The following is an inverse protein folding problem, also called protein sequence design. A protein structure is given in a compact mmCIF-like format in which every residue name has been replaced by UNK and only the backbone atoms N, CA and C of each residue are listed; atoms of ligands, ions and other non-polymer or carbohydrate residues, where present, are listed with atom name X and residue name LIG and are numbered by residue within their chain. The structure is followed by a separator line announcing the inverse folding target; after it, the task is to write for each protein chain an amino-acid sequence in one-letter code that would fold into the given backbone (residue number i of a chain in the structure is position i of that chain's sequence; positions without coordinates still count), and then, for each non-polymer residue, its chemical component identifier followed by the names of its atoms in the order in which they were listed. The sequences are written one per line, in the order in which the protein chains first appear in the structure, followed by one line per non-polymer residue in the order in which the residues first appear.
data_IF_739938289218
#
_entry.id   IF_739938289218
#
_cell.length_a   1.000
_cell.length_b   1.000
_cell.length_c   1.000
_cell.angle_alpha   90.00
_cell.angle_beta   90.00
_cell.angle_gamma   90.00
#
_symmetry.space_group_name_H-M   'P 1'
#
loop_
_entity.id
_entity.type
_entity.pdbx_description
1 polymer ?
#
# COMPACT_ATOMS: atom_id res chain seq x y z
N UNK A 1 -70.10 -38.72 40.11
CA UNK A 1 -70.83 -37.99 39.78
C UNK A 1 -70.31 -37.31 38.61
N UNK A 2 -71.55 -36.97 37.27
CA UNK A 2 -71.55 -36.39 36.35
C UNK A 2 -69.94 -35.54 35.68
N UNK A 3 -69.58 -35.80 34.61
CA UNK A 3 -70.73 -36.08 33.37
C UNK A 3 -70.83 -35.03 32.63
N UNK A 4 -70.77 -35.35 31.20
CA UNK A 4 -70.84 -33.91 29.56
C UNK A 4 -69.75 -33.75 29.12
N UNK A 5 -68.80 -33.91 27.95
CA UNK A 5 -69.87 -34.00 26.32
C UNK A 5 -69.75 -32.46 25.57
N UNK A 6 -68.90 -32.37 24.51
CA UNK A 6 -69.40 -31.64 23.65
C UNK A 6 -68.22 -31.81 22.67
N UNK A 7 -68.40 -33.03 21.44
CA UNK A 7 -69.50 -32.86 20.45
C UNK A 7 -68.27 -31.81 18.96
N UNK A 8 -68.62 -32.64 18.01
CA UNK A 8 -67.56 -32.42 16.75
C UNK A 8 -68.29 -31.45 15.54
N UNK A 9 -67.84 -30.66 15.27
CA UNK A 9 -67.73 -29.98 13.90
C UNK A 9 -67.35 -30.42 12.82
N UNK A 10 -67.57 -31.48 11.69
CA UNK A 10 -66.79 -30.78 10.54
C UNK A 10 -67.29 -29.90 9.18
N UNK A 11 -66.28 -29.50 8.79
CA UNK A 11 -66.77 -28.57 7.91
C UNK A 11 -66.05 -28.92 6.50
N UNK A 12 -66.76 -28.55 5.68
CA UNK A 12 -65.98 -29.21 3.96
C UNK A 12 -65.32 -28.17 3.19
N UNK A 13 -65.03 -29.24 1.60
CA UNK A 13 -63.91 -28.25 1.16
C UNK A 13 -64.57 -27.59 -0.04
N UNK A 14 -63.56 -26.33 -0.25
CA UNK A 14 -63.56 -25.44 -0.92
C UNK A 14 -62.59 -24.80 -2.01
N UNK A 15 -62.59 -25.23 -3.05
CA UNK A 15 -61.14 -25.10 -4.04
C UNK A 15 -61.24 -23.60 -4.54
N UNK A 16 -60.13 -22.90 -4.31
CA UNK A 16 -59.71 -21.83 -4.86
C UNK A 16 -58.39 -21.85 -5.66
N UNK A 17 -58.50 -21.34 -6.76
CA UNK A 17 -57.74 -20.66 -7.90
C UNK A 17 -56.35 -20.39 -7.48
N UNK A 18 -55.59 -20.82 -9.11
CA UNK A 18 -54.15 -21.02 -9.46
C UNK A 18 -54.25 -19.69 -9.95
N UNK A 19 -53.22 -18.84 -9.49
CA UNK A 19 -52.47 -17.14 -9.62
C UNK A 19 -51.19 -17.60 -10.36
N UNK A 20 -50.78 -17.33 -11.72
CA UNK A 20 -49.80 -16.96 -12.30
C UNK A 20 -48.76 -16.25 -12.17
N UNK A 21 -47.88 -15.94 -11.09
CA UNK A 21 -46.95 -15.28 -10.39
C UNK A 21 -45.98 -15.21 -11.32
N UNK A 22 -46.07 -14.41 -12.82
CA UNK A 22 -44.26 -14.60 -13.85
C UNK A 22 -44.19 -12.82 -14.09
N UNK A 23 -43.84 -12.39 -13.01
CA UNK A 23 -43.16 -10.75 -12.61
C UNK A 23 -41.78 -10.96 -12.68
N UNK A 24 -40.74 -11.27 -13.50
CA UNK A 24 -39.85 -11.29 -13.93
C UNK A 24 -39.40 -9.49 -13.28
N UNK A 25 -38.35 -9.41 -12.58
CA UNK A 25 -38.14 -7.82 -12.16
C UNK A 25 -36.91 -8.03 -13.17
N UNK A 26 -37.03 -6.24 -13.79
CA UNK A 26 -35.70 -6.37 -15.02
C UNK A 26 -34.25 -6.08 -13.96
N UNK A 27 -33.66 -7.18 -14.52
CA UNK A 27 -32.21 -7.14 -14.19
C UNK A 27 -31.86 -5.64 -14.52
N UNK A 28 -31.30 -5.08 -13.23
CA UNK A 28 -30.36 -3.69 -13.05
C UNK A 28 -28.89 -4.33 -13.94
N UNK A 29 -28.86 -3.80 -14.74
CA UNK A 29 -27.72 -3.85 -15.76
C UNK A 29 -26.44 -3.81 -15.18
N UNK A 30 -25.54 -4.60 -15.31
CA UNK A 30 -23.98 -4.81 -14.38
C UNK A 30 -23.03 -3.93 -14.35
N UNK A 31 -23.51 -2.95 -15.50
CA UNK A 31 -22.70 -1.77 -15.13
C UNK A 31 -22.99 -0.83 -13.98
N UNK A 32 -24.23 -0.43 -13.74
CA UNK A 32 -24.91 -0.03 -12.66
C UNK A 32 -24.25 -0.86 -11.53
N UNK A 33 -23.89 -2.13 -11.14
CA UNK A 33 -23.18 -2.42 -10.03
C UNK A 33 -21.51 -2.03 -9.66
N UNK A 34 -20.98 -2.05 -11.24
CA UNK A 34 -19.69 -1.49 -11.17
C UNK A 34 -19.30 -0.03 -10.92
N UNK A 35 -20.09 0.89 -11.17
CA UNK A 35 -20.27 2.20 -11.07
C UNK A 35 -20.27 2.79 -9.90
N UNK A 36 -21.07 1.67 -8.88
CA UNK A 36 -21.31 2.21 -7.27
C UNK A 36 -20.15 1.58 -6.68
N UNK A 37 -19.85 0.89 -7.05
CA UNK A 37 -18.78 -0.18 -5.82
C UNK A 37 -17.45 0.85 -6.54
N UNK A 38 -16.92 1.50 -7.56
CA UNK A 38 -16.13 2.89 -7.99
C UNK A 38 -16.10 4.04 -7.80
N UNK A 39 -17.29 4.26 -7.65
CA UNK A 39 -18.02 5.29 -7.27
C UNK A 39 -17.43 5.40 -5.41
N UNK A 40 -17.54 4.48 -4.67
CA UNK A 40 -17.14 4.34 -3.12
C UNK A 40 -15.47 4.36 -3.20
N UNK A 41 -15.26 4.04 -3.57
CA UNK A 41 -13.60 3.53 -3.39
C UNK A 41 -12.82 4.97 -4.25
N UNK A 42 -13.36 5.46 -4.82
CA UNK A 42 -12.51 6.56 -5.89
C UNK A 42 -13.05 7.80 -4.84
N UNK A 43 -14.34 7.67 -4.64
CA UNK A 43 -14.75 9.05 -4.02
C UNK A 43 -13.97 8.89 -2.34
N UNK A 44 -14.07 7.46 -1.86
CA UNK A 44 -13.06 7.51 -0.24
C UNK A 44 -11.81 7.98 -0.27
N UNK A 45 -10.86 7.57 -1.73
CA UNK A 45 -9.79 8.22 -1.64
C UNK A 45 -9.07 9.72 -2.01
N UNK A 46 -10.37 10.20 -3.10
CA UNK A 46 -10.32 11.69 -3.24
C UNK A 46 -10.34 12.45 -1.69
N UNK A 47 -11.56 11.19 -0.74
CA UNK A 47 -12.03 12.32 0.57
C UNK A 47 -10.73 11.84 1.29
N UNK A 48 -9.68 10.96 1.58
CA UNK A 48 -8.91 10.37 2.07
C UNK A 48 -7.91 11.40 1.96
N UNK A 49 -7.24 11.74 1.05
CA UNK A 49 -6.51 12.86 -0.29
C UNK A 49 -6.85 14.11 0.39
N UNK A 50 -8.18 14.22 -0.01
CA UNK A 50 -8.89 15.74 0.08
C UNK A 50 -8.69 16.25 1.63
N UNK A 51 -9.05 15.09 2.68
CA UNK A 51 -9.47 15.33 4.15
C UNK A 51 -7.94 15.51 4.83
N UNK A 52 -7.17 14.92 4.65
CA UNK A 52 -5.48 15.04 5.01
C UNK A 52 -4.99 16.40 4.39
N UNK A 53 -5.18 16.47 3.27
CA UNK A 53 -5.09 17.83 2.29
C UNK A 53 -5.96 19.37 3.22
N UNK A 54 -7.18 19.07 3.26
CA UNK A 54 -7.90 20.00 3.14
C UNK A 54 -8.06 20.63 5.06
N UNK A 55 -7.90 19.25 5.97
CA UNK A 55 -7.86 19.73 7.38
C UNK A 55 -6.50 20.46 8.02
N UNK A 56 -5.21 20.24 7.11
CA UNK A 56 -4.15 20.85 7.13
C UNK A 56 -4.32 22.17 6.49
N UNK A 57 -4.64 22.37 5.44
CA UNK A 57 -4.56 23.90 4.62
C UNK A 57 -5.44 24.36 5.35
N UNK A 58 -6.69 24.18 5.67
CA UNK A 58 -7.48 24.95 6.22
C UNK A 58 -7.46 25.42 7.55
N UNK A 59 -6.59 24.89 8.00
CA UNK A 59 -5.94 25.89 9.48
C UNK A 59 -4.42 26.29 9.43
N UNK A 60 -3.87 25.85 8.34
CA UNK A 60 -2.70 26.76 8.12
C UNK A 60 -3.19 28.25 7.77
N UNK A 61 -4.78 28.46 6.74
CA UNK A 61 -4.15 29.62 5.94
C UNK A 61 -5.23 31.02 7.28
N UNK A 62 -6.04 29.91 8.36
CA UNK A 62 -6.38 30.97 9.37
C UNK A 62 -5.17 31.69 10.31
N UNK A 63 -4.15 31.00 10.34
CA UNK A 63 -2.83 31.48 11.12
C UNK A 63 -1.75 32.22 10.29
N UNK A 64 -1.95 33.28 9.46
CA UNK A 64 -1.33 34.60 8.77
C UNK A 64 -0.25 34.67 9.88
N UNK A 65 0.63 33.91 10.67
CA UNK A 65 1.24 34.66 12.06
C UNK A 65 2.64 35.04 11.30
N UNK A 66 2.38 36.67 11.84
CA UNK A 66 3.00 37.57 11.48
C UNK A 66 4.83 37.84 11.56
N UNK A 67 5.27 36.48 12.02
CA UNK A 67 6.32 36.37 12.02
C UNK A 67 7.26 35.56 11.57
N UNK A 68 7.73 35.84 10.38
CA UNK A 68 8.00 35.03 8.74
C UNK A 68 9.12 34.72 8.83
N UNK A 69 10.26 35.12 10.00
CA UNK A 69 11.25 34.91 10.25
C UNK A 69 11.25 34.27 11.22
N UNK A 70 10.44 33.63 11.95
CA UNK A 70 10.64 32.86 12.97
C UNK A 70 11.09 31.37 12.53
N UNK A 71 12.25 30.09 13.29
CA UNK A 71 12.30 29.38 12.85
C UNK A 71 11.03 28.06 13.24
N UNK A 72 10.79 27.45 11.80
CA UNK A 72 10.19 26.27 12.05
C UNK A 72 9.94 25.75 13.61
N UNK A 73 9.16 25.47 14.33
CA UNK A 73 9.17 24.77 15.61
C UNK A 73 7.88 23.54 15.50
N UNK A 74 8.49 22.69 16.33
CA UNK A 74 7.36 21.52 16.02
C UNK A 74 6.35 22.01 17.14
N UNK A 75 4.58 21.69 17.07
CA UNK A 75 3.57 21.38 17.39
C UNK A 75 3.35 21.04 18.94
N UNK A 76 2.48 21.42 19.55
CA UNK A 76 2.29 20.32 20.98
C UNK A 76 1.61 19.23 20.27
N UNK A 77 0.81 18.52 19.32
CA UNK A 77 1.04 17.11 18.86
C UNK A 77 1.95 16.71 18.37
N UNK A 78 3.11 17.19 18.18
CA UNK A 78 4.33 16.47 17.66
C UNK A 78 5.02 15.38 18.70
N UNK A 79 5.03 16.01 19.93
CA UNK A 79 5.04 15.73 21.62
C UNK A 79 5.72 16.46 21.83
N UNK A 80 6.29 15.90 22.93
CA UNK A 80 7.34 16.33 24.25
C UNK A 80 8.81 16.63 23.55
N UNK A 81 9.56 17.93 22.90
CA UNK A 81 10.96 17.84 22.46
C UNK A 81 12.06 17.33 23.85
N UNK A 82 12.74 16.61 23.68
CA UNK A 82 13.76 16.30 23.87
C UNK A 82 15.09 17.12 23.42
N UNK A 83 15.42 17.20 22.70
CA UNK A 83 16.85 18.05 22.08
C UNK A 83 15.81 18.54 20.67
N UNK A 84 16.93 20.03 20.24
CA UNK A 84 16.12 20.51 19.15
C UNK A 84 18.12 21.15 18.51
N UNK A 85 18.17 21.05 17.53
CA UNK A 85 19.74 21.59 16.91
C UNK A 85 18.66 22.48 15.75
N UNK A 86 19.33 24.21 15.86
CA UNK A 86 18.80 24.99 14.83
C UNK A 86 20.55 25.82 14.92
N UNK A 87 20.51 26.44 13.44
CA UNK A 87 21.39 27.76 13.23
C UNK A 87 23.03 27.49 13.57
N UNK A 88 23.76 27.64 14.75
CA UNK A 88 24.70 26.88 15.36
C UNK A 88 25.24 25.66 15.90
N UNK A 89 24.08 25.19 16.29
CA UNK A 89 23.68 24.13 16.84
C UNK A 89 24.39 22.73 16.42
N UNK A 90 24.46 22.64 15.48
CA UNK A 90 24.78 21.47 14.36
C UNK A 90 26.74 21.06 14.68
N UNK A 91 26.54 19.93 14.96
CA UNK A 91 27.69 19.09 15.25
C UNK A 91 29.06 19.42 13.75
N UNK A 92 28.54 19.40 13.06
CA UNK A 92 29.89 19.82 12.09
C UNK A 92 29.27 20.38 10.91
N UNK A 93 29.83 21.21 10.66
CA UNK A 93 30.01 22.45 9.48
C UNK A 93 31.05 21.86 8.05
N UNK A 94 30.44 21.95 6.91
CA UNK A 94 31.14 21.80 5.69
C UNK A 94 31.26 22.68 4.64
N UNK A 95 32.29 23.06 3.98
CA UNK A 95 32.26 24.03 2.53
C UNK A 95 32.38 22.50 1.28
N UNK A 96 31.45 23.53 0.48
CA UNK A 96 31.60 22.36 -0.52
C UNK A 96 30.94 20.75 -0.09
N UNK A 97 29.42 20.74 0.02
CA UNK A 97 29.25 18.95 0.87
C UNK A 97 29.38 18.14 -0.20
N UNK A 98 30.02 17.00 0.24
CA UNK A 98 30.24 16.08 -0.96
C UNK A 98 28.81 15.27 -1.36
N UNK A 99 27.89 15.50 -0.89
CA UNK A 99 26.65 14.98 -0.72
C UNK A 99 25.61 15.30 -1.92
N UNK A 100 26.25 17.14 -1.40
CA UNK A 100 25.35 17.45 -2.97
C UNK A 100 26.17 19.09 -2.51
N UNK A 101 26.86 18.83 -4.24
CA UNK A 101 28.06 19.48 -5.06
C UNK A 101 27.01 20.84 -5.55
N UNK A 102 25.59 21.27 -5.62
CA UNK A 102 25.03 22.31 -5.73
C UNK A 102 25.25 22.58 -4.82
N UNK A 103 25.18 23.03 -3.62
CA UNK A 103 25.37 23.90 -2.74
C UNK A 103 26.59 24.00 -2.12
N UNK A 104 26.55 25.51 -1.62
CA UNK A 104 28.15 25.76 -1.19
C UNK A 104 28.50 25.27 0.24
N UNK A 105 27.38 25.13 0.87
CA UNK A 105 27.54 24.97 2.70
C UNK A 105 26.80 23.57 3.02
N UNK A 106 27.27 23.17 4.21
CA UNK A 106 26.36 22.05 4.63
C UNK A 106 26.60 21.63 5.79
N UNK A 107 25.40 20.89 6.53
CA UNK A 107 26.02 20.62 8.03
C UNK A 107 25.58 19.77 8.41
N UNK A 108 25.95 18.76 9.41
CA UNK A 108 25.69 17.49 9.89
C UNK A 108 25.37 17.30 11.32
N UNK A 109 24.46 16.54 11.80
CA UNK A 109 24.53 16.18 13.14
C UNK A 109 23.93 14.34 13.40
N UNK A 110 24.13 13.91 14.44
CA UNK A 110 23.58 12.65 14.79
C UNK A 110 22.45 12.95 15.93
N UNK A 111 21.42 11.95 15.72
CA UNK A 111 20.87 11.54 16.99
C UNK A 111 20.96 9.79 16.84
N UNK A 112 20.69 9.18 18.16
CA UNK A 112 20.44 7.97 18.68
C UNK A 112 19.39 7.56 19.35
N UNK A 113 18.35 6.67 18.44
CA UNK A 113 17.38 6.21 18.75
C UNK A 113 17.55 5.12 19.58
N UNK A 114 16.86 4.17 20.51
CA UNK A 114 16.64 3.03 21.00
C UNK A 114 15.94 1.85 19.91
N UNK A 115 16.63 1.25 19.64
CA UNK A 115 16.01 -0.22 18.60
C UNK A 115 15.05 -0.47 18.85
N UNK A 116 14.65 -0.96 20.12
CA UNK A 116 13.41 -1.57 20.99
C UNK A 116 12.00 -0.37 20.98
N UNK A 117 12.55 0.65 20.48
CA UNK A 117 11.50 2.14 20.20
C UNK A 117 9.89 1.29 20.04
N UNK A 118 9.12 1.29 20.41
CA UNK A 118 7.50 1.20 20.21
C UNK A 118 7.49 1.60 18.81
N UNK A 119 8.07 3.01 18.57
CA UNK A 119 7.88 3.51 17.00
C UNK A 119 9.08 4.70 16.86
N UNK A 120 9.42 4.28 15.67
CA UNK A 120 10.55 5.39 14.88
C UNK A 120 9.80 6.28 14.36
N UNK A 121 9.63 7.29 14.02
CA UNK A 121 9.02 8.37 13.71
C UNK A 121 10.08 9.54 12.72
N UNK A 122 9.79 9.46 11.26
CA UNK A 122 9.81 10.71 10.68
C UNK A 122 9.40 11.79 10.23
N UNK A 123 9.32 13.05 10.92
CA UNK A 123 7.87 14.00 10.21
C UNK A 123 9.01 15.01 9.77
N UNK A 124 8.49 15.74 8.30
CA UNK A 124 8.81 17.13 7.88
C UNK A 124 7.45 17.98 7.90
N UNK A 125 7.75 19.29 8.31
CA UNK A 125 6.93 20.28 8.13
C UNK A 125 7.71 21.59 7.84
N UNK A 126 6.50 22.62 7.20
CA UNK A 126 7.16 23.99 6.63
C UNK A 126 7.08 23.65 4.98
N UNK A 127 7.61 24.93 4.52
CA UNK A 127 7.74 25.12 3.19
C UNK A 127 9.24 25.28 2.34
N UNK A 128 10.49 25.55 3.38
CA UNK A 128 11.35 25.72 2.95
C UNK A 128 12.83 24.52 2.78
N UNK A 129 12.39 22.85 2.96
CA UNK A 129 12.62 21.98 2.93
C UNK A 129 12.53 21.01 2.27
N UNK A 130 13.20 20.07 1.11
CA UNK A 130 13.02 18.87 0.72
C UNK A 130 14.24 17.98 1.06
N UNK A 131 14.03 16.79 0.37
CA UNK A 131 15.59 15.98 0.61
C UNK A 131 15.01 14.63 0.38
N UNK A 132 15.86 13.82 0.86
CA UNK A 132 15.73 12.48 0.55
C UNK A 132 15.91 11.98 2.16
N UNK A 133 15.11 10.53 2.34
CA UNK A 133 14.95 9.93 3.51
C UNK A 133 15.52 8.30 3.05
N UNK A 134 16.72 8.02 3.30
CA UNK A 134 17.29 7.18 3.19
C UNK A 134 17.02 5.81 4.61
N UNK A 135 16.94 4.63 4.30
CA UNK A 135 16.72 3.36 4.94
C UNK A 135 17.23 2.44 4.70
N UNK A 136 18.99 2.28 5.59
CA UNK A 136 19.94 1.28 5.73
C UNK A 136 20.17 0.69 6.77
N UNK A 137 20.92 -0.38 6.46
CA UNK A 137 21.81 -1.44 7.69
C UNK A 137 22.96 -1.19 7.74
N UNK A 138 23.90 -0.90 9.11
CA UNK A 138 25.24 -1.10 9.53
C UNK A 138 25.26 -2.67 9.41
N UNK A 139 26.80 -2.91 9.33
CA UNK A 139 27.48 -4.02 9.09
C UNK A 139 27.65 -4.43 10.93
N UNK A 140 27.12 -3.29 11.76
CA UNK A 140 27.91 -3.73 13.41
C UNK A 140 26.45 -3.84 13.90
N UNK A 141 26.62 -4.39 14.98
CA UNK A 141 25.69 -4.82 16.27
C UNK A 141 25.39 -3.39 16.95
N UNK A 142 24.31 -3.02 17.09
CA UNK A 142 24.08 -2.18 18.63
C UNK A 142 22.62 -2.09 19.01
N UNK A 143 22.48 -1.55 19.96
CA UNK A 143 21.29 -1.50 20.30
C UNK A 143 20.38 -0.24 20.16
N UNK A 144 21.21 0.22 19.25
CA UNK A 144 20.37 2.15 18.62
C UNK A 144 20.88 1.91 17.18
N UNK A 145 19.48 2.45 16.51
CA UNK A 145 19.25 3.05 15.73
C UNK A 145 20.01 4.54 15.36
N UNK A 146 21.09 4.64 14.68
CA UNK A 146 21.45 6.33 14.27
C UNK A 146 21.15 6.26 13.20
N UNK A 147 20.36 8.01 13.62
CA UNK A 147 19.86 8.75 12.45
C UNK A 147 20.81 10.06 12.44
N UNK A 148 21.23 9.76 10.98
CA UNK A 148 22.22 10.40 10.59
C UNK A 148 21.49 11.94 9.47
N UNK A 149 21.46 13.41 10.04
CA UNK A 149 21.02 14.41 9.38
C UNK A 149 21.75 15.34 8.82
N UNK A 150 21.45 15.68 7.30
CA UNK A 150 22.94 16.03 6.53
C UNK A 150 21.92 17.23 6.24
N UNK A 151 22.04 18.39 6.30
CA UNK A 151 21.71 19.75 5.43
C UNK A 151 22.72 20.62 4.86
N UNK A 152 22.33 20.63 2.94
CA UNK A 152 22.95 21.60 2.46
C UNK A 152 21.77 22.59 1.97
N UNK A 153 22.66 24.21 1.66
CA UNK A 153 22.27 25.47 2.01
C UNK A 153 23.04 26.26 1.04
N UNK A 154 22.39 27.35 0.82
CA UNK A 154 23.01 28.42 -0.05
C UNK A 154 23.44 29.42 0.94
N UNK A 155 22.86 29.63 2.04
CA UNK A 155 22.77 30.57 3.17
C UNK A 155 22.81 30.46 4.34
N UNK A 156 23.64 31.01 5.43
CA UNK A 156 23.27 30.83 6.71
C UNK A 156 22.06 31.28 7.39
N UNK A 157 21.36 31.91 6.57
CA UNK A 157 19.83 32.63 6.99
C UNK A 157 18.93 31.82 7.09
N UNK A 158 18.99 30.85 5.71
CA UNK A 158 18.21 29.71 5.20
C UNK A 158 18.21 28.63 6.35
N UNK A 159 19.55 28.05 7.15
CA UNK A 159 19.54 27.72 8.23
C UNK A 159 18.98 27.72 9.25
N UNK A 160 19.34 28.84 9.67
CA UNK A 160 18.39 29.51 11.15
C UNK A 160 17.49 29.33 11.44
N UNK A 161 16.50 29.54 9.87
CA UNK A 161 14.81 28.93 10.04
C UNK A 161 14.68 27.58 10.12
N UNK A 162 15.54 26.97 9.93
CA UNK A 162 15.29 25.42 10.24
C UNK A 162 15.48 24.97 11.59
N UNK A 163 14.68 23.88 11.96
CA UNK A 163 15.00 23.03 13.43
C UNK A 163 15.05 21.90 13.31
N UNK A 164 15.82 21.22 13.55
CA UNK A 164 15.65 19.40 13.46
C UNK A 164 15.82 19.00 15.13
N UNK A 165 14.34 18.73 15.47
CA UNK A 165 14.33 18.16 17.04
C UNK A 165 14.01 16.93 16.95
N UNK A 166 14.56 16.24 17.92
CA UNK A 166 14.38 14.75 18.52
C UNK A 166 12.89 14.89 19.74
N UNK A 167 12.01 14.29 19.57
CA UNK A 167 11.05 14.17 20.14
C UNK A 167 10.34 12.88 20.73
N UNK A 168 9.27 12.71 21.84
CA UNK A 168 8.83 11.70 22.22
C UNK A 168 7.63 12.21 22.13
N UNK A 169 6.46 11.31 21.58
CA UNK A 169 4.95 11.59 21.66
C UNK A 169 4.22 11.03 22.66
N UNK A 170 4.68 9.65 22.73
CA UNK A 170 4.11 8.46 23.86
C UNK A 170 5.22 7.63 24.16
N UNK A 171 5.09 7.03 25.63
CA UNK A 171 6.23 6.41 26.04
C UNK A 171 6.94 5.19 25.04
N UNK A 172 8.06 5.73 24.69
CA UNK A 172 8.91 5.39 24.08
C UNK A 172 8.61 5.43 22.33
N UNK A 173 8.19 6.24 22.23
CA UNK A 173 7.95 6.80 20.65
C UNK A 173 8.60 7.74 20.02
N UNK A 174 9.42 7.66 19.91
CA UNK A 174 10.83 8.52 19.20
C UNK A 174 10.70 9.11 17.89
N UNK A 175 10.34 10.96 17.75
CA UNK A 175 10.21 11.46 16.80
C UNK A 175 11.63 12.18 16.52
N UNK A 176 12.07 12.09 14.74
CA UNK A 176 12.71 12.95 14.46
C UNK A 176 12.25 13.84 13.55
N UNK A 177 12.27 14.95 13.92
CA UNK A 177 10.92 16.37 13.12
C UNK A 177 12.29 17.24 12.35
N UNK A 178 11.65 17.63 10.87
CA UNK A 178 12.25 18.47 10.17
C UNK A 178 11.29 19.77 10.01
N UNK A 179 11.65 20.78 11.23
CA UNK A 179 10.60 21.92 10.96
C UNK A 179 11.50 23.38 10.42
N UNK A 180 9.90 23.97 9.83
CA UNK A 180 10.46 25.52 8.91
C UNK A 180 9.15 25.95 8.60
N UNK A 181 9.38 27.18 8.42
CA UNK A 181 8.16 28.22 8.16
C UNK A 181 7.31 27.68 7.09
N UNK A 182 6.44 27.76 8.11
CA UNK A 182 4.84 27.30 7.58
C UNK A 182 4.79 27.87 5.80
N UNK A 183 5.03 29.66 5.68
CA UNK A 183 4.39 30.21 4.75
C UNK A 183 5.80 30.22 3.53
N UNK A 184 5.52 30.29 2.47
CA UNK A 184 6.21 31.08 1.45
C UNK A 184 6.44 32.48 1.32
N UNK A 185 7.10 33.67 1.45
CA UNK A 185 7.34 35.07 1.09
C UNK A 185 7.23 35.46 -0.43
N UNK A 186 6.30 36.14 -0.40
CA UNK A 186 6.16 36.35 -2.05
C UNK A 186 7.66 36.93 -2.76
N UNK A 187 8.80 37.26 -2.21
CA UNK A 187 9.78 37.21 -2.13
C UNK A 187 11.10 36.85 -2.35
N UNK A 188 11.08 35.68 -2.03
CA UNK A 188 12.45 34.70 -0.99
C UNK A 188 12.82 33.70 -2.25
N UNK A 189 14.03 33.77 -3.00
CA UNK A 189 15.18 32.83 -3.23
C UNK A 189 14.98 31.59 -3.20
N UNK A 190 15.51 31.29 -4.68
CA UNK A 190 15.05 29.52 -4.32
C UNK A 190 16.50 29.29 -3.29
N UNK A 191 17.41 30.06 -2.89
CA UNK A 191 18.51 30.23 -2.28
C UNK A 191 18.47 30.26 -0.46
N UNK A 192 16.82 30.09 -0.16
CA UNK A 192 16.10 30.37 1.00
C UNK A 192 16.01 28.56 0.94
N UNK A 193 15.97 28.02 0.36
CA UNK A 193 15.60 26.39 1.04
C UNK A 193 16.99 25.71 1.37
N UNK A 194 16.53 24.63 2.29
CA UNK A 194 17.51 23.68 2.72
C UNK A 194 17.76 22.68 2.74
N UNK A 195 18.31 22.02 1.24
CA UNK A 195 18.07 20.48 0.92
C UNK A 195 18.54 19.38 2.31
N UNK A 196 17.50 18.24 2.71
CA UNK A 196 18.62 17.33 3.66
C UNK A 196 18.33 15.90 2.97
N UNK A 197 19.18 15.54 4.02
CA UNK A 197 19.31 14.00 3.73
C UNK A 197 19.52 13.11 4.94
N UNK A 198 18.75 12.52 5.18
CA UNK A 198 18.12 12.28 6.45
C UNK A 198 18.35 10.07 6.64
N UNK A 199 18.99 9.94 7.21
CA UNK A 199 19.52 8.03 7.00
C UNK A 199 19.46 7.54 8.35
N UNK A 200 18.42 6.58 8.70
CA UNK A 200 18.11 6.15 9.16
C UNK A 200 18.55 4.70 8.86
N UNK A 201 19.83 4.56 10.23
CA UNK A 201 21.47 3.33 9.91
C UNK A 201 20.89 2.45 11.03
N UNK A 202 19.98 1.46 10.76
CA UNK A 202 19.30 0.47 11.63
C UNK A 202 20.90 -0.50 11.42
N UNK A 203 20.83 -1.11 12.97
CA UNK A 203 22.27 -2.09 13.48
C UNK A 203 21.97 -3.16 12.65
N UNK A 204 23.00 -4.07 12.60
CA UNK A 204 23.19 -5.61 12.41
C UNK A 204 22.33 -6.24 13.72
N UNK A 205 21.62 -7.04 13.32
CA UNK A 205 21.53 -8.23 14.41
C UNK A 205 22.33 -8.73 15.51
N UNK A 206 22.26 -8.96 16.56
CA UNK A 206 23.21 -9.48 17.53
C UNK A 206 23.17 -10.88 17.27
N UNK A 207 22.51 -11.65 16.66
CA UNK A 207 22.20 -12.72 16.03
C UNK A 207 22.06 -13.32 14.46
N UNK A 208 21.44 -14.50 15.06
CA UNK A 208 21.02 -15.38 13.36
C UNK A 208 20.12 -14.38 12.78
N UNK A 209 19.23 -14.61 13.80
CA UNK A 209 17.97 -13.81 13.28
C UNK A 209 17.77 -12.58 12.90
N UNK A 210 16.51 -12.04 11.77
CA UNK A 210 16.48 -10.55 11.10
C UNK A 210 16.47 -9.86 12.45
N UNK A 211 17.01 -8.46 12.38
CA UNK A 211 16.68 -7.16 13.54
C UNK A 211 14.89 -7.24 13.12
N UNK A 212 14.18 -7.17 14.55
CA UNK A 212 12.94 -6.91 14.25
C UNK A 212 12.57 -5.12 14.83
N UNK A 213 12.08 -4.54 14.02
CA UNK A 213 11.81 -3.29 14.43
C UNK A 213 10.33 -3.05 14.45
N UNK A 214 9.97 -2.78 15.13
CA UNK A 214 8.66 -2.41 15.82
C UNK A 214 7.55 -2.19 14.48
N UNK A 215 8.16 -0.49 14.90
CA UNK A 215 7.18 0.45 14.23
C UNK A 215 8.25 1.42 13.17
N UNK A 216 8.48 1.38 11.91
CA UNK A 216 8.80 2.93 11.06
C UNK A 216 7.54 3.64 10.46
N UNK A 217 7.79 4.86 10.93
CA UNK A 217 6.51 5.46 10.13
C UNK A 217 7.65 7.04 9.39
N UNK A 218 7.42 7.57 8.57
CA UNK A 218 7.77 8.55 7.85
C UNK A 218 6.61 9.34 7.20
N UNK A 219 6.41 10.92 7.80
CA UNK A 219 5.41 11.70 7.08
C UNK A 219 6.60 12.82 6.41
N UNK A 220 7.08 12.83 5.45
CA UNK A 220 7.18 13.61 4.62
C UNK A 220 7.10 13.96 3.04
N UNK A 221 6.73 15.23 2.44
CA UNK A 221 5.45 15.15 1.84
C UNK A 221 6.72 15.56 0.78
N UNK A 222 7.80 16.08 1.20
CA UNK A 222 8.75 16.92 -0.11
C UNK A 222 10.47 15.85 0.03
N UNK A 223 10.07 14.96 0.20
CA UNK A 223 10.99 13.24 0.35
C UNK A 223 10.87 12.23 -0.45
N UNK A 224 12.37 12.33 -1.12
CA UNK A 224 12.45 10.94 -1.80
C UNK A 224 12.59 10.20 -0.76
N UNK A 225 11.94 8.83 -0.53
CA UNK A 225 12.52 7.27 -0.24
C UNK A 225 13.01 6.19 -0.53
N UNK A 226 14.54 6.73 -0.11
CA UNK A 226 14.96 5.20 -0.32
C UNK A 226 15.08 3.57 0.61
N UNK A 227 14.65 2.84 0.29
CA UNK A 227 14.91 1.91 1.22
C UNK A 227 15.96 0.74 0.68
N UNK A 228 17.27 0.44 1.81
CA UNK A 228 18.09 -0.73 1.10
C UNK A 228 17.55 -2.24 0.90
N UNK A 229 18.46 -3.10 0.75
CA UNK A 229 17.94 -4.11 0.14
C UNK A 229 18.05 -4.59 1.60
N UNK A 230 16.83 -4.89 2.44
CA UNK A 230 16.84 -5.41 4.21
C UNK A 230 15.87 -6.33 4.36
N UNK A 231 15.31 -6.59 3.03
CA UNK A 231 14.10 -8.18 3.33
C UNK A 231 14.86 -9.63 4.49
N UNK A 232 15.95 -9.69 4.27
CA UNK A 232 16.70 -10.78 4.70
C UNK A 232 17.37 -10.62 6.09
N UNK A 233 16.95 -9.14 6.39
CA UNK A 233 18.58 -8.45 7.69
C UNK A 233 17.49 -8.18 8.83
N UNK A 234 16.00 -7.11 7.88
CA UNK A 234 15.25 -6.63 8.70
C UNK A 234 13.94 -6.97 8.64
N UNK A 235 13.09 -7.46 9.76
CA UNK A 235 11.71 -7.66 9.87
C UNK A 235 11.05 -6.33 10.19
N UNK A 236 9.82 -5.81 9.55
CA UNK A 236 8.88 -4.75 10.40
C UNK A 236 8.12 -5.25 10.61
N UNK A 237 7.52 -5.04 12.03
CA UNK A 237 6.30 -4.86 12.66
C UNK A 237 4.99 -4.10 11.49
N UNK A 238 5.56 -2.94 11.40
CA UNK A 238 5.21 -1.82 10.69
C UNK A 238 6.06 -1.31 10.20
N UNK A 239 5.97 -1.05 8.91
CA UNK A 239 6.57 0.15 7.73
C UNK A 239 5.31 1.13 6.97
N UNK A 240 5.77 2.73 7.72
CA UNK A 240 4.24 3.32 6.67
C UNK A 240 5.08 4.20 6.38
N UNK A 241 5.54 4.94 5.04
CA UNK A 241 6.22 5.53 4.32
C UNK A 241 5.37 6.40 3.02
N UNK A 242 5.35 7.78 3.93
CA UNK A 242 4.09 9.07 3.29
C UNK A 242 5.21 10.04 2.63
N UNK A 243 4.96 10.50 1.48
CA UNK A 243 5.29 11.29 0.94
C UNK A 243 3.93 12.05 -0.46
N UNK A 244 4.42 13.09 -1.24
CA UNK A 244 3.16 13.89 -1.76
C UNK A 244 4.01 13.99 -3.12
N UNK A 245 4.75 14.17 -3.40
CA UNK A 245 5.66 14.81 -4.54
C UNK A 245 7.31 13.66 -4.91
N UNK A 246 7.68 12.69 -4.37
CA UNK A 246 8.85 12.44 -4.72
C UNK A 246 8.02 10.90 -4.52
N UNK A 247 9.19 9.62 -5.33
CA UNK A 247 9.10 8.82 -4.90
C UNK A 247 9.88 7.89 -4.22
N UNK A 248 8.99 6.70 -4.18
CA UNK A 248 9.13 5.65 -2.89
C UNK A 248 9.91 4.33 -3.69
N UNK A 249 11.11 4.59 -3.86
CA UNK A 249 12.49 3.51 -3.90
C UNK A 249 12.70 2.24 -2.87
N UNK A 250 11.94 0.87 -3.23
CA UNK A 250 12.56 0.10 -2.23
C UNK A 250 13.79 -1.06 -3.02
N UNK A 251 14.49 -1.34 -2.45
CA UNK A 251 15.16 -2.34 -3.38
C UNK A 251 14.58 -3.86 -2.69
N UNK A 252 14.58 -3.69 -1.50
CA UNK A 252 14.11 -4.64 -0.85
C UNK A 252 13.31 -4.58 0.30
N UNK A 253 12.01 -5.04 1.20
CA UNK A 253 11.57 -4.56 2.00
C UNK A 253 10.73 -5.96 2.98
N UNK A 254 10.79 -6.49 4.06
CA UNK A 254 9.94 -7.73 4.59
C UNK A 254 9.17 -7.16 5.73
N UNK A 255 8.19 -6.98 5.73
CA UNK A 255 7.13 -6.53 6.77
C UNK A 255 5.99 -7.35 7.57
N UNK A 256 5.85 -7.36 8.40
CA UNK A 256 4.34 -7.98 8.48
C UNK A 256 3.36 -6.94 7.95
N UNK A 257 3.21 -5.48 8.26
CA UNK A 257 2.27 -4.83 7.82
C UNK A 257 3.07 -3.46 7.29
N UNK A 258 3.13 -3.17 5.21
CA UNK A 258 3.57 -2.18 5.08
C UNK A 258 2.74 -0.92 4.42
N UNK A 259 2.60 -0.09 4.52
CA UNK A 259 1.71 1.26 3.39
C UNK A 259 2.81 2.32 2.88
N UNK A 260 2.49 2.44 1.56
CA UNK A 260 3.71 3.12 1.10
C UNK A 260 2.80 4.04 0.13
N UNK A 261 2.76 5.47 0.36
CA UNK A 261 1.81 6.21 -0.19
C UNK A 261 2.57 7.60 -0.54
N UNK A 262 2.20 8.24 -1.79
CA UNK A 262 2.32 9.32 -2.31
C UNK A 262 1.36 9.78 -3.41
N UNK A 263 1.62 10.95 -3.55
CA UNK A 263 0.60 11.48 -4.95
C UNK A 263 0.82 11.85 -6.07
N UNK A 264 2.23 12.28 -6.65
CA UNK A 264 2.96 12.77 -7.53
C UNK A 264 3.49 11.79 -7.66
N UNK A 265 4.51 10.70 -7.27
CA UNK A 265 5.68 9.51 -7.02
C UNK A 265 5.46 8.37 -7.48
N UNK A 266 6.41 7.67 -8.28
CA UNK A 266 6.56 6.55 -9.20
C UNK A 266 6.72 5.68 -7.16
N UNK A 267 5.85 4.51 -6.98
CA UNK A 267 6.42 3.66 -6.42
C UNK A 267 6.79 2.40 -6.83
N UNK A 268 7.75 2.07 -6.48
CA UNK A 268 8.98 1.06 -7.18
C UNK A 268 9.56 0.22 -6.18
N UNK A 269 9.50 -1.67 -6.74
CA UNK A 269 10.58 -2.21 -5.43
C UNK A 269 10.25 -3.35 -5.20
N UNK A 270 10.63 -3.94 -3.87
CA UNK A 270 10.88 -5.87 -3.63
C UNK A 270 9.83 -5.07 -2.45
N UNK A 271 8.83 -5.81 -2.42
CA UNK A 271 8.14 -5.75 -0.91
C UNK A 271 7.72 -7.42 -0.56
N UNK A 272 7.65 -7.72 0.31
CA UNK A 272 7.64 -8.86 1.33
C UNK A 272 6.60 -9.01 2.61
N UNK A 273 5.56 -9.26 2.43
CA UNK A 273 4.54 -8.94 3.46
C UNK A 273 4.02 -10.39 4.35
N UNK A 274 3.82 -10.58 5.54
CA UNK A 274 3.12 -11.77 5.87
C UNK A 274 1.52 -11.71 6.74
N UNK A 275 1.35 -10.20 6.46
CA UNK A 275 -0.31 -9.90 7.05
C UNK A 275 -0.62 -8.97 6.01
N UNK A 276 -0.51 -7.82 5.59
CA UNK A 276 -1.16 -6.33 4.75
C UNK A 276 -0.11 -5.75 3.94
N UNK A 277 -0.30 -5.52 3.11
CA UNK A 277 0.84 -4.96 2.12
C UNK A 277 -0.07 -3.65 1.20
N UNK A 278 0.28 -2.16 1.39
CA UNK A 278 -0.78 -1.53 0.73
C UNK A 278 0.19 -0.39 -0.22
N UNK A 279 0.45 -0.11 -1.45
CA UNK A 279 0.92 0.41 -2.13
C UNK A 279 -0.07 1.34 -2.82
N UNK A 280 -0.07 3.00 -2.57
CA UNK A 280 -0.79 3.91 -3.46
C UNK A 280 -0.18 5.19 -3.64
N UNK A 281 -0.84 5.76 -5.03
CA UNK A 281 -0.60 7.02 -5.79
C UNK A 281 -1.23 7.36 -6.38
N UNK A 282 -1.59 8.31 -6.91
CA UNK A 282 -2.57 9.32 -7.96
C UNK A 282 -1.88 9.40 -9.42
N UNK A 283 -0.52 9.85 -9.46
CA UNK A 283 -0.40 10.48 -10.95
C UNK A 283 0.82 9.44 -11.36
N UNK A 284 1.87 8.79 -10.59
CA UNK A 284 2.57 8.58 -11.43
C UNK A 284 2.25 6.63 -10.76
N UNK A 285 2.94 5.97 -11.63
CA UNK A 285 3.32 4.30 -11.84
C UNK A 285 3.46 3.55 -10.15
N UNK A 286 3.09 2.05 -10.30
CA UNK A 286 2.93 1.39 -9.27
C UNK A 286 3.86 0.27 -10.62
N UNK A 287 5.29 0.05 -9.99
CA UNK A 287 5.87 -0.82 -10.35
C UNK A 287 6.70 -1.87 -9.66
N UNK A 288 5.78 -3.26 -8.88
CA UNK A 288 6.49 -3.94 -8.02
C UNK A 288 6.65 -5.35 -7.97
N UNK A 289 7.46 -5.85 -7.49
CA UNK A 289 7.76 -7.25 -7.22
C UNK A 289 6.89 -7.33 -5.63
N UNK A 290 5.85 -8.44 -5.81
CA UNK A 290 5.38 -8.77 -4.25
C UNK A 290 5.34 -9.86 -3.81
N UNK A 291 6.16 -10.48 -2.82
CA UNK A 291 5.92 -11.63 -1.82
C UNK A 291 4.78 -11.79 -0.68
N UNK A 292 3.99 -12.64 -0.73
CA UNK A 292 2.48 -12.37 0.11
C UNK A 292 3.24 -13.69 0.90
N UNK A 293 3.16 -13.56 2.16
CA UNK A 293 3.50 -15.17 2.98
C UNK A 293 2.26 -14.84 3.70
N UNK A 294 1.35 -16.05 2.85
CA UNK A 294 0.00 -16.81 4.13
C UNK A 294 0.61 -17.53 5.24
N UNK A 295 0.40 -17.37 6.11
CA UNK A 295 -0.40 -18.11 7.38
C UNK A 295 -1.54 -19.52 7.47
N UNK A 296 -0.90 -20.59 7.73
CA UNK A 296 -1.98 -21.83 8.02
C UNK A 296 -2.84 -21.29 9.57
N UNK A 297 -4.50 -20.96 9.12
CA UNK A 297 -5.28 -20.89 10.58
C UNK A 297 -5.18 -19.35 10.26
N UNK A 298 -4.28 -18.09 10.04
CA UNK A 298 -4.30 -16.77 9.93
C UNK A 298 -5.37 -16.16 9.26
N UNK A 299 -5.28 -15.33 9.34
CA UNK A 299 -6.09 -14.03 8.64
C UNK A 299 -5.46 -13.72 7.16
N UNK A 300 -5.92 -13.52 6.20
CA UNK A 300 -5.59 -13.75 4.68
C UNK A 300 -4.45 -12.18 4.45
N UNK A 301 -3.54 -12.96 4.00
CA UNK A 301 -2.79 -12.00 3.53
C UNK A 301 -3.15 -11.08 2.54
N UNK A 302 -2.90 -9.93 2.66
CA UNK A 302 -3.86 -8.96 1.52
C UNK A 302 -3.13 -7.99 0.89
N UNK A 303 -2.55 -7.49 -0.48
CA UNK A 303 -2.10 -7.24 -0.76
C UNK A 303 -3.19 -5.45 -1.65
N UNK A 304 -3.49 -4.58 -1.41
CA UNK A 304 -3.81 -3.17 -1.97
C UNK A 304 -2.60 -2.62 -2.86
N UNK A 305 -3.11 -2.70 -4.35
CA UNK A 305 -2.55 -1.85 -5.13
C UNK A 305 -3.58 -0.78 -5.27
N UNK A 306 -3.44 0.46 -5.39
CA UNK A 306 -4.13 1.56 -6.11
C UNK A 306 -3.58 2.74 -7.02
N UNK A 307 -3.83 3.06 -8.46
CA UNK A 307 -3.26 4.38 -8.74
C UNK A 307 -4.44 5.01 -9.58
N UNK A 308 -4.70 6.19 -10.06
CA UNK A 308 -5.57 6.47 -10.56
C UNK A 308 -4.99 7.32 -12.77
N UNK A 309 -3.74 7.71 -12.52
CA UNK A 309 -3.60 8.17 -13.65
C UNK A 309 -2.31 7.82 -14.37
N UNK A 310 -1.67 6.67 -14.40
CA UNK A 310 -0.74 5.55 -14.40
C UNK A 310 -0.63 4.34 -14.29
N UNK A 311 0.30 3.62 -15.17
CA UNK A 311 -0.01 2.15 -15.17
C UNK A 311 0.58 1.56 -14.08
N UNK A 312 -0.19 0.66 -13.47
CA UNK A 312 0.07 -0.31 -12.30
C UNK A 312 0.36 -2.08 -13.13
N UNK A 313 2.04 -2.17 -13.09
CA UNK A 313 2.15 -3.35 -13.33
C UNK A 313 2.62 -3.80 -11.50
N UNK A 314 2.54 -5.53 -12.03
CA UNK A 314 3.10 -6.05 -10.41
C UNK A 314 3.38 -7.26 -10.52
N UNK A 315 4.41 -8.28 -10.43
CA UNK A 315 4.51 -9.40 -10.40
C UNK A 315 4.31 -10.17 -8.47
N UNK A 316 3.40 -10.83 -8.47
CA UNK A 316 3.04 -11.79 -6.82
C UNK A 316 3.71 -13.08 -6.96
N UNK A 317 3.97 -13.37 -6.06
CA UNK A 317 4.67 -14.48 -5.67
C UNK A 317 3.66 -14.64 -4.11
N UNK A 318 2.88 -15.84 -4.33
CA UNK A 318 2.18 -16.63 -2.75
C UNK A 318 2.84 -17.22 -2.31
N UNK A 319 2.98 -17.67 -1.07
CA UNK A 319 3.91 -18.66 -0.40
C UNK A 319 3.12 -18.83 1.00
N UNK A 320 3.40 -20.05 1.10
CA UNK A 320 2.74 -20.46 2.61
C UNK A 320 4.58 -21.48 3.48
N UNK A 321 4.30 -21.70 4.87
CA UNK A 321 5.05 -22.44 5.10
C UNK A 321 5.42 -23.97 4.81
N UNK A 322 4.17 -24.58 4.54
CA UNK A 322 3.92 -25.87 3.99
C UNK A 322 4.19 -25.62 2.41
N UNK A 323 4.10 -25.08 1.62
CA UNK A 323 3.62 -25.00 0.39
C UNK A 323 2.85 -25.26 -0.70
N UNK A 324 1.75 -25.63 0.41
CA UNK A 324 -0.03 -25.46 -0.01
C UNK A 324 -1.12 -25.23 1.05
N UNK A 325 -1.93 -24.92 0.44
CA UNK A 325 -3.20 -23.70 1.18
C UNK A 325 -3.10 -22.63 1.26
N UNK A 326 -3.13 -21.83 2.27
CA UNK A 326 -3.31 -20.40 2.19
C UNK A 326 -4.17 -19.73 2.21
N UNK A 327 -4.79 -17.97 2.56
CA UNK A 327 -6.03 -17.66 1.83
C UNK A 327 -5.43 -15.99 1.67
N UNK A 328 -5.54 -15.61 0.38
CA UNK A 328 -4.54 -14.31 -0.24
C UNK A 328 -5.47 -13.73 -0.90
N UNK A 329 -5.81 -12.05 -0.47
CA UNK A 329 -6.34 -11.39 -1.43
C UNK A 329 -5.28 -10.61 -1.71
N UNK A 330 -5.97 -10.15 -3.37
CA UNK A 330 -5.09 -9.09 -3.78
C UNK A 330 -6.11 -7.93 -4.47
N UNK A 331 -6.06 -7.06 -4.51
CA UNK A 331 -6.99 -5.60 -5.02
C UNK A 331 -5.84 -4.89 -5.46
N UNK A 332 -6.16 -4.71 -7.06
CA UNK A 332 -4.89 -4.02 -8.27
C UNK A 332 -6.34 -3.19 -8.57
N UNK A 333 -6.15 -1.54 -8.29
CA UNK A 333 -7.28 -0.42 -9.36
C UNK A 333 -6.29 0.56 -9.69
N UNK A 334 -7.04 0.83 -10.63
CA UNK A 334 -6.49 2.24 -11.63
C UNK A 334 -7.87 2.56 -12.42
N UNK A 335 -7.56 3.96 -12.56
CA UNK A 335 -8.76 4.33 -13.60
C UNK A 335 -8.60 4.73 -15.26
N UNK A 336 -7.35 5.49 -15.67
CA UNK A 336 -6.68 6.04 -16.51
C UNK A 336 -5.27 4.95 -17.13
N UNK A 337 -5.13 4.19 -17.16
CA UNK A 337 -4.41 3.72 -17.43
C UNK A 337 -3.88 2.34 -17.20
N UNK A 338 -3.21 1.50 -18.00
CA UNK A 338 -3.20 -0.22 -17.99
C UNK A 338 -2.71 -0.90 -16.53
N UNK A 339 -3.63 -2.05 -16.06
CA UNK A 339 -3.50 -2.81 -15.33
C UNK A 339 -2.59 -3.94 -15.62
N UNK A 340 -1.55 -4.73 -15.18
CA UNK A 340 -1.00 -6.01 -15.11
C UNK A 340 -0.63 -6.53 -13.38
N UNK A 341 -1.04 -7.55 -13.64
CA UNK A 341 -0.80 -8.37 -12.70
C UNK A 341 -0.49 -9.28 -13.02
N UNK A 342 0.60 -10.25 -12.48
CA UNK A 342 1.52 -11.65 -12.64
C UNK A 342 1.26 -12.17 -11.91
N UNK A 343 0.97 -13.45 -11.76
CA UNK A 343 0.94 -14.55 -10.36
C UNK A 343 2.16 -15.10 -10.88
N UNK A 344 3.68 -15.07 -10.34
CA UNK A 344 4.60 -15.95 -10.44
C UNK A 344 4.36 -17.67 -9.77
N UNK A 345 4.13 -17.30 -9.13
CA UNK A 345 4.21 -18.99 -8.04
C UNK A 345 3.07 -18.79 -6.86
N UNK A 346 2.14 -19.79 -6.59
CA UNK A 346 1.34 -20.19 -6.26
C UNK A 346 1.55 -21.16 -5.21
N UNK A 347 1.12 -21.74 -3.37
CA UNK A 347 1.01 -23.23 -3.38
C UNK A 347 -0.11 -23.60 -3.94
N UNK A 348 -0.35 -24.95 -3.61
CA UNK A 348 -1.29 -25.66 -4.13
C UNK A 348 -2.25 -25.63 -3.29
N UNK A 349 -3.87 -25.79 -3.75
CA UNK A 349 -4.59 -25.70 -3.00
C UNK A 349 -4.62 -24.26 -2.33
N UNK A 350 -4.02 -22.66 -3.06
CA UNK A 350 -4.43 -22.10 -2.09
C UNK A 350 -5.98 -21.26 -2.95
N UNK A 351 -6.25 -20.45 -1.46
CA UNK A 351 -7.24 -20.49 -1.88
C UNK A 351 -7.29 -18.18 -2.19
N UNK A 352 -6.76 -18.26 -3.56
CA UNK A 352 -6.68 -16.60 -4.09
C UNK A 352 -7.92 -16.15 -4.74
N UNK A 353 -8.39 -14.72 -3.35
CA UNK A 353 -9.22 -13.51 -4.15
C UNK A 353 -8.40 -12.41 -4.39
N UNK A 354 -8.82 -12.48 -5.94
CA UNK A 354 -7.94 -11.36 -6.64
C UNK A 354 -9.18 -10.80 -7.47
N UNK A 355 -8.46 -9.21 -7.10
CA UNK A 355 -9.86 -8.40 -7.88
C UNK A 355 -8.47 -7.13 -8.91
N UNK A 356 -8.61 -7.30 -9.91
CA UNK A 356 -8.15 -6.31 -11.31
C UNK A 356 -9.02 -5.84 -11.92
N UNK A 357 -9.03 -4.23 -11.27
CA UNK A 357 -9.91 -3.57 -12.02
C UNK A 357 -9.39 -2.47 -12.89
N UNK A 358 -9.52 -2.02 -13.96
CA UNK A 358 -9.20 -0.63 -14.29
C UNK A 358 -10.68 0.12 -14.81
N UNK A 359 -10.88 2.12 -15.48
CA UNK A 359 -12.23 2.34 -16.58
C UNK A 359 -11.86 2.50 -17.77
N UNK A 360 -10.50 3.16 -17.86
CA UNK A 360 -10.54 3.46 -19.47
C UNK A 360 -9.25 2.77 -19.94
N UNK A 361 -8.87 1.67 -19.49
CA UNK A 361 -7.40 1.62 -19.54
C UNK A 361 -7.50 -0.40 -19.99
N UNK A 362 -6.81 -0.67 -20.24
CA UNK A 362 -6.81 -2.76 -20.44
C UNK A 362 -6.46 -2.84 -18.96
N UNK A 363 -6.89 -3.84 -18.48
CA UNK A 363 -6.77 -4.89 -17.68
C UNK A 363 -6.18 -5.90 -17.99
N UNK A 364 -4.89 -6.42 -17.36
CA UNK A 364 -4.40 -8.40 -17.76
C UNK A 364 -4.13 -8.59 -16.45
N UNK A 365 -4.49 -10.13 -16.69
CA UNK A 365 -4.30 -10.51 -15.56
C UNK A 365 -3.60 -11.86 -15.71
N UNK A 366 -2.45 -12.29 -15.60
CA UNK A 366 -1.77 -13.70 -15.95
C UNK A 366 -1.84 -14.47 -14.50
N UNK A 367 -2.52 -15.97 -14.43
CA UNK A 367 -2.51 -16.19 -13.13
C UNK A 367 -1.69 -17.56 -13.11
N UNK A 368 -1.16 -17.60 -12.07
CA UNK A 368 -0.45 -18.97 -12.17
C UNK A 368 -0.66 -20.92 -12.11
N UNK A 369 -0.24 -21.47 -12.71
CA UNK A 369 -0.74 -22.97 -13.48
C UNK A 369 -1.44 -23.67 -12.12
N UNK A 370 -1.12 -23.23 -10.85
CA UNK A 370 -1.54 -23.61 -9.92
C UNK A 370 -2.91 -23.54 -9.46
N UNK A 371 -3.20 -22.55 -9.88
CA UNK A 371 -4.72 -21.81 -9.52
C UNK A 371 -6.01 -22.57 -10.12
N UNK A 372 -6.85 -23.05 -8.99
CA UNK A 372 -7.96 -23.63 -9.10
C UNK A 372 -9.00 -22.57 -8.76
N UNK A 373 -10.37 -22.12 -9.68
CA UNK A 373 -11.09 -22.14 -9.16
C UNK A 373 -12.37 -21.02 -9.69
N UNK A 374 -12.61 -20.22 -9.89
CA UNK A 374 -13.71 -19.49 -10.20
C UNK A 374 -12.98 -18.33 -10.79
N UNK A 375 -13.55 -17.80 -12.08
CA UNK A 375 -13.05 -17.02 -12.91
C UNK A 375 -14.06 -16.02 -13.31
N UNK A 376 -14.31 -14.42 -13.66
CA UNK A 376 -14.95 -13.20 -13.84
C UNK A 376 -14.14 -12.59 -14.67
N UNK A 377 -14.68 -11.74 -15.91
CA UNK A 377 -14.19 -11.01 -16.46
C UNK A 377 -15.00 -10.28 -17.57
N UNK A 378 -14.87 -9.05 -17.49
CA UNK A 378 -15.98 -7.71 -17.60
C UNK A 378 -15.30 -7.06 -18.49
N UNK A 379 -15.88 -6.37 -19.57
CA UNK A 379 -15.81 -4.93 -20.52
C UNK A 379 -16.84 -4.72 -21.10
N UNK A 380 -17.21 -3.46 -21.04
CA UNK A 380 -18.65 -2.58 -21.36
C UNK A 380 -18.49 -3.00 -23.38
N UNK A 381 -17.23 -2.34 -23.66
CA UNK A 381 -17.32 -2.17 -25.22
C UNK A 381 -16.29 -2.91 -25.79
N UNK A 382 -15.32 -3.03 -25.59
CA UNK A 382 -14.32 -4.07 -26.26
C UNK A 382 -14.33 -5.35 -25.42
N UNK A 383 -14.80 -6.70 -25.98
CA UNK A 383 -14.85 -7.85 -25.49
C UNK A 383 -13.81 -8.57 -24.75
N UNK A 384 -14.29 -8.79 -23.26
CA UNK A 384 -13.03 -9.46 -22.79
C UNK A 384 -12.90 -11.02 -23.39
N UNK A 385 -11.10 -11.40 -23.11
CA UNK A 385 -10.29 -12.49 -23.44
C UNK A 385 -10.00 -13.15 -22.15
N UNK A 386 -10.10 -14.61 -22.81
CA UNK A 386 -9.21 -15.28 -21.88
C UNK A 386 -8.53 -16.57 -23.19
N UNK A 387 -6.92 -16.11 -22.34
CA UNK A 387 -6.07 -16.77 -23.39
C UNK A 387 -5.75 -18.28 -22.42
N UNK A 388 -6.08 -19.58 -22.87
CA UNK A 388 -5.38 -20.91 -22.31
C UNK A 388 -3.88 -21.28 -22.85
N UNK A 389 -3.19 -21.68 -21.68
CA UNK A 389 -1.92 -22.42 -22.44
C UNK A 389 -1.96 -23.34 -21.60
N UNK A 390 -1.13 -24.24 -22.33
CA UNK A 390 -0.83 -25.66 -22.23
C UNK A 390 0.36 -26.25 -21.03
N UNK A 391 -0.08 -26.22 -19.65
CA UNK A 391 0.75 -26.01 -18.73
C UNK A 391 0.61 -27.70 -17.94
N UNK A 392 1.74 -28.24 -17.54
CA UNK A 392 1.88 -29.64 -16.86
C UNK A 392 1.25 -29.41 -14.92
N UNK A 393 1.17 -30.58 -14.90
CA UNK A 393 0.66 -30.43 -13.69
C UNK A 393 1.48 -29.82 -12.47
N UNK A 394 1.28 -29.27 -11.40
CA UNK A 394 2.25 -28.48 -10.99
C UNK A 394 1.99 -29.61 -9.40
N UNK A 395 1.29 -30.10 -9.15
CA UNK A 395 1.56 -31.36 -8.07
C UNK A 395 2.32 -32.38 -8.97
N UNK A 396 2.74 -32.31 -10.23
CA UNK A 396 3.21 -33.69 -10.87
C UNK A 396 2.36 -34.83 -10.72
N UNK A 397 1.23 -34.89 -10.01
CA UNK A 397 0.32 -36.36 -10.43
C UNK A 397 -0.25 -36.76 -11.58
N UNK A 398 -0.12 -36.08 -12.91
CA UNK A 398 -0.72 -35.96 -13.93
C UNK A 398 -1.94 -35.74 -13.90
N UNK A 399 -2.76 -35.08 -13.41
CA UNK A 399 -3.81 -34.47 -12.86
C UNK A 399 -4.08 -33.57 -14.55
N UNK A 400 -5.24 -33.34 -15.27
CA UNK A 400 -5.78 -33.17 -16.83
C UNK A 400 -6.16 -31.41 -16.07
N UNK A 401 -6.21 -30.36 -16.58
CA UNK A 401 -6.60 -29.24 -16.38
C UNK A 401 -7.88 -28.88 -16.91
N UNK A 402 -8.96 -28.70 -16.41
CA UNK A 402 -10.04 -28.98 -16.78
C UNK A 402 -10.43 -27.09 -17.14
N UNK A 403 -11.09 -26.64 -17.69
CA UNK A 403 -11.37 -25.45 -17.95
C UNK A 403 -12.77 -25.44 -18.29
N UNK A 404 -13.68 -24.58 -17.57
CA UNK A 404 -15.13 -24.56 -17.92
C UNK A 404 -15.44 -22.90 -18.53
N UNK A 405 -15.82 -22.73 -19.35
CA UNK A 405 -16.35 -21.38 -19.70
C UNK A 405 -17.55 -20.91 -20.42
N UNK A 406 -18.27 -19.89 -19.92
CA UNK A 406 -19.68 -19.46 -20.53
C UNK A 406 -19.47 -17.67 -20.75
N UNK A 407 -20.19 -17.76 -21.86
CA UNK A 407 -19.76 -16.20 -22.42
C UNK A 407 -21.48 -15.43 -22.77
N UNK A 408 -21.08 -14.32 -22.27
CA UNK A 408 -22.26 -13.31 -22.56
C UNK A 408 -21.83 -12.29 -23.19
N UNK A 409 -22.66 -11.32 -23.56
CA UNK A 409 -22.58 -10.09 -24.16
C UNK A 409 -21.70 -9.13 -22.80
N UNK A 410 -20.24 -8.36 -23.05
CA UNK A 410 -19.53 -8.21 -22.51
C UNK A 410 -18.77 -9.00 -21.27
N UNK A 411 -19.14 -10.47 -21.25
CA UNK A 411 -18.84 -10.84 -19.76
C UNK A 411 -18.26 -12.11 -19.96
N UNK A 412 -16.95 -12.69 -19.75
CA UNK A 412 -16.83 -14.27 -19.47
C UNK A 412 -16.98 -14.78 -18.29
N UNK A 413 -17.48 -15.70 -17.72
CA UNK A 413 -16.99 -16.39 -16.46
C UNK A 413 -16.84 -17.73 -16.55
N UNK A 414 -16.25 -18.57 -15.63
CA UNK A 414 -15.81 -20.03 -15.43
C UNK A 414 -15.06 -20.27 -14.62
N UNK A 415 -14.56 -21.02 -14.33
CA UNK A 415 -13.68 -22.10 -13.32
C UNK A 415 -12.67 -22.95 -14.48
N UNK A 416 -11.32 -22.93 -13.40
CA UNK A 416 -10.26 -24.24 -13.41
C UNK A 416 -10.33 -24.60 -12.26
N UNK A 417 -9.99 -26.01 -12.60
CA UNK A 417 -9.51 -27.27 -11.91
C UNK A 417 -9.03 -28.63 -12.43
N UNK A 418 -8.58 -29.09 -11.56
CA UNK A 418 -7.07 -29.65 -12.12
C UNK A 418 -7.99 -31.18 -11.51
N UNK A 419 -8.13 -32.54 -12.94
CA UNK A 419 -9.28 -33.16 -12.33
C UNK A 419 -8.22 -34.73 -12.64
N UNK A 420 -8.16 -35.73 -11.70
CA UNK A 420 -7.67 -36.91 -11.52
C UNK A 420 -7.94 -37.64 -10.38
N UNK A 421 -6.85 -38.76 -9.89
CA UNK A 421 -6.85 -40.00 -9.12
C UNK A 421 -7.54 -38.81 -7.52
N UNK A 422 -8.30 -39.07 -7.22
CA UNK A 422 -9.15 -39.03 -5.81
C UNK A 422 -8.78 -37.46 -5.42
N UNK A 423 -8.61 -36.41 -6.43
CA UNK A 423 -8.99 -35.04 -5.63
C UNK A 423 -10.28 -34.62 -5.45
N UNK A 424 -10.30 -34.49 -3.98
CA UNK A 424 -12.03 -34.17 -3.42
C UNK A 424 -12.28 -32.51 -3.21
N UNK A 425 -10.98 -31.67 -3.07
CA UNK A 425 -10.60 -30.14 -2.99
C UNK A 425 -11.21 -29.79 -4.52
N UNK A 426 -12.18 -28.61 -4.32
CA UNK A 426 -12.37 -27.65 -5.68
C UNK A 426 -11.72 -26.56 -4.80
N UNK A 427 -10.43 -26.05 -4.97
CA UNK A 427 -9.98 -24.55 -4.72
C UNK A 427 -10.55 -23.49 -4.84
N UNK A 428 -11.50 -22.93 -3.32
CA UNK A 428 -12.17 -21.78 -3.63
C UNK A 428 -12.25 -20.63 -4.31
N UNK A 429 -11.00 -19.96 -4.70
CA UNK A 429 -10.15 -18.83 -5.13
C UNK A 429 -11.31 -17.90 -6.07
N UNK A 430 -12.09 -16.73 -6.15
CA UNK A 430 -12.39 -16.31 -7.63
C UNK A 430 -11.23 -14.74 -7.50
N UNK A 431 -10.96 -15.05 -9.43
CA UNK A 431 -10.72 -14.28 -10.20
C UNK A 431 -11.53 -13.06 -10.58
N UNK A 432 -11.54 -11.87 -9.90
CA UNK A 432 -12.16 -10.66 -11.20
C UNK A 432 -11.46 -10.00 -12.11
N UNK A 433 -11.62 -9.81 -13.16
CA UNK A 433 -11.02 -8.63 -13.97
C UNK A 433 -11.77 -7.81 -14.35
N UNK A 434 -11.61 -6.65 -14.42
CA UNK A 434 -12.60 -5.65 -15.47
C UNK A 434 -12.41 -4.30 -15.78
N UNK A 435 -12.82 -4.02 -16.18
CA UNK A 435 -12.95 -2.39 -17.26
C UNK A 435 -13.83 -1.85 -18.23
N UNK A 436 -14.11 -0.62 -18.35
CA UNK A 436 -15.46 -0.55 -18.51
C UNK A 436 -14.89 -0.05 -20.58
N UNK A 437 -13.96 1.06 -20.84
CA UNK A 437 -13.75 1.35 -22.43
C UNK A 437 -12.87 0.43 -22.84
N UNK A 438 -11.90 -0.73 -22.46
CA UNK A 438 -11.00 -1.08 -22.98
C UNK A 438 -11.13 -2.58 -22.97
N UNK A 439 -10.19 -3.71 -23.24
CA UNK A 439 -9.90 -5.11 -23.09
C UNK A 439 -9.72 -5.15 -21.81
N UNK A 440 -10.64 -6.57 -21.28
CA UNK A 440 -9.94 -7.27 -20.09
C UNK A 440 -9.59 -8.46 -20.37
N UNK A 441 -8.47 -8.87 -19.66
CA UNK A 441 -7.48 -9.89 -20.71
C UNK A 441 -7.19 -10.97 -19.40
N UNK A 442 -7.64 -12.20 -19.55
CA UNK A 442 -7.22 -13.33 -18.04
C UNK A 442 -6.59 -14.49 -19.01
N UNK A 443 -5.19 -14.70 -18.89
CA UNK A 443 -4.24 -15.69 -19.01
C UNK A 443 -4.26 -16.54 -17.94
N UNK A 444 -4.51 -18.09 -18.37
CA UNK A 444 -4.59 -18.89 -17.44
C UNK A 444 -3.64 -19.87 -17.67
#
# INVERSE_FOLDING_TARGET
MNGVKKEVLQFENGDLGSVPDNYQRPRRSTASRHLKVFGIGVIGLLFFAFTHRGSNFARDVSELSTDLNEPGYPDPSDGTVLRCIGGADWDAHYDLPSWAHEFPLGTESLFTLPVDSEALYFVSRGAYHYGVVTVEQSAEASDNVIVRVRAAYDKDEALDRVNVCHLERQENQNVIGIFTPKSRLPSQDNKDQVRFDVTFILPASAGEDALYIKKLVTQAPLFVHEVAALSDTVLFGTISLNTANFPINVQSVAAEIGTFTTVNGLIKGHFRSTSSLKLTTTNLAIDADVDLFGGEGAEPAELIMTTVNAPLDARVSLSTASGSGGEFRVDAQTANAPLTLTYVDSPLDSQLNSKAITLNAPATVHLHSAFEGSFSIGSSIIGPSVEQHRVDDPAGEGRKRLITTSRSRGHIQGSVRWVGVEHSGAGGGSVQVSTVLSPARLIL
#
